data_IF_212496734616
#
_entry.id   IF_212496734616
#
_cell.length_a   1.000
_cell.length_b   1.000
_cell.length_c   1.000
_cell.angle_alpha   90.00
_cell.angle_beta   90.00
_cell.angle_gamma   90.00
#
_symmetry.space_group_name_H-M   'P 1'
#
loop_
_entity.id
_entity.type
_entity.pdbx_description
1 polymer ?
#
# COMPACT_ATOMS: atom_id res chain seq x y z
N UNK A 1 -17.93 17.33 7.16
CA UNK A 1 -17.99 17.53 5.60
C UNK A 1 -17.14 16.66 4.77
N UNK A 2 -17.72 16.05 3.66
CA UNK A 2 -17.18 14.65 2.64
C UNK A 2 -15.72 15.23 2.55
N UNK A 3 -15.03 16.59 2.33
CA UNK A 3 -13.69 17.39 2.22
C UNK A 3 -12.86 15.96 3.08
N UNK A 4 -13.07 15.89 4.39
CA UNK A 4 -12.19 14.93 5.49
C UNK A 4 -11.45 13.67 4.71
N UNK A 5 -12.53 13.16 3.61
CA UNK A 5 -12.66 11.36 3.71
C UNK A 5 -11.97 11.43 2.12
N UNK A 6 -10.99 10.58 2.11
CA UNK A 6 -10.20 10.59 0.98
C UNK A 6 -11.12 9.92 -0.19
N UNK A 7 -11.15 10.60 -1.33
CA UNK A 7 -11.31 9.88 -2.54
C UNK A 7 -10.95 8.22 -2.83
N UNK A 8 -12.18 6.92 -2.68
CA UNK A 8 -10.76 5.90 -2.75
C UNK A 8 -11.07 5.54 -4.07
N UNK A 9 -9.37 6.03 -4.44
CA UNK A 9 -9.15 5.43 -5.68
C UNK A 9 -9.81 4.48 -6.55
N UNK A 10 -9.88 4.30 -7.69
CA UNK A 10 -9.96 3.18 -8.44
C UNK A 10 -9.08 2.24 -7.99
N UNK A 11 -7.94 2.08 -7.58
CA UNK A 11 -6.94 1.22 -7.16
C UNK A 11 -6.19 0.91 -6.07
N UNK A 12 -7.29 1.54 -5.04
CA UNK A 12 -6.04 1.58 -3.52
C UNK A 12 -7.77 1.42 -2.48
N UNK A 13 -7.47 0.83 -1.23
CA UNK A 13 -8.29 1.30 -0.14
C UNK A 13 -7.67 2.06 0.57
N UNK A 14 -8.26 2.73 0.89
CA UNK A 14 -8.08 3.93 2.12
C UNK A 14 -8.94 4.31 3.12
N UNK A 15 -8.19 5.01 4.14
CA UNK A 15 -8.96 5.02 5.63
C UNK A 15 -8.01 6.51 5.79
N UNK A 16 -8.56 7.58 6.71
CA UNK A 16 -8.27 8.32 6.82
C UNK A 16 -8.51 8.23 8.61
N UNK A 17 -7.45 8.36 9.17
CA UNK A 17 -7.29 8.03 10.43
C UNK A 17 -6.99 9.13 11.49
N UNK A 18 -7.22 9.63 12.68
CA UNK A 18 -6.67 10.64 13.85
C UNK A 18 -5.67 10.33 14.22
N UNK A 19 -4.36 9.65 14.18
CA UNK A 19 -3.06 9.36 14.75
C UNK A 19 -2.04 10.57 13.92
N UNK A 20 -0.68 11.01 14.96
CA UNK A 20 0.36 11.61 13.68
C UNK A 20 1.11 10.09 12.77
N UNK A 21 1.26 11.36 12.01
CA UNK A 21 2.06 10.53 10.27
C UNK A 21 3.01 9.64 10.84
N UNK A 22 3.71 9.22 11.80
CA UNK A 22 4.73 8.92 12.37
C UNK A 22 3.95 7.38 12.94
N UNK A 23 3.19 7.68 13.85
CA UNK A 23 2.70 6.77 14.41
C UNK A 23 1.38 5.92 13.46
N UNK A 24 1.15 6.39 12.46
CA UNK A 24 0.12 6.03 11.49
C UNK A 24 1.20 4.95 10.97
N UNK A 25 2.37 5.34 10.46
CA UNK A 25 3.62 4.31 9.67
C UNK A 25 3.45 3.27 10.84
N UNK A 26 3.85 3.17 11.87
CA UNK A 26 3.87 2.02 13.17
C UNK A 26 2.85 0.89 12.99
N UNK A 27 1.53 1.82 12.82
CA UNK A 27 0.29 1.21 12.80
C UNK A 27 0.31 0.27 11.89
N UNK A 28 0.24 0.90 10.67
CA UNK A 28 0.25 0.32 9.58
C UNK A 28 1.56 -0.96 9.45
N UNK A 29 2.62 -0.95 9.44
CA UNK A 29 3.81 -1.56 9.96
C UNK A 29 3.57 -2.89 10.70
N UNK A 30 2.61 -2.63 11.94
CA UNK A 30 1.99 -3.60 12.82
C UNK A 30 1.17 -4.27 12.35
N UNK A 31 0.11 -4.30 11.50
CA UNK A 31 -0.94 -4.43 11.00
C UNK A 31 -0.18 -5.31 9.55
N UNK A 32 0.33 -5.03 9.02
CA UNK A 32 0.59 -5.84 7.90
C UNK A 32 1.54 -6.68 8.13
N UNK A 33 2.04 -6.50 9.22
CA UNK A 33 3.09 -7.86 10.20
C UNK A 33 1.82 -8.64 10.71
N UNK A 34 0.68 -8.65 10.76
CA UNK A 34 -0.32 -9.25 11.75
C UNK A 34 -0.67 -10.22 10.13
N UNK A 35 -0.85 -9.55 9.16
CA UNK A 35 -1.87 -10.34 7.79
C UNK A 35 -0.42 -10.61 7.28
N UNK A 36 0.97 -11.28 7.91
CA UNK A 36 1.83 -12.19 6.83
C UNK A 36 2.37 -11.03 6.28
N UNK A 37 2.72 -9.96 6.28
CA UNK A 37 3.59 -9.29 4.86
C UNK A 37 4.95 -8.50 6.14
N UNK A 38 5.91 -8.67 5.30
CA UNK A 38 6.32 -7.56 5.62
C UNK A 38 7.03 -6.46 4.92
N UNK A 39 7.78 -5.30 5.60
CA UNK A 39 7.81 -3.94 4.71
C UNK A 39 9.37 -4.27 3.98
N UNK A 40 9.23 -4.40 2.68
CA UNK A 40 10.93 -4.15 2.29
C UNK A 40 12.05 -3.44 2.43
N UNK A 41 10.64 -2.13 1.65
CA UNK A 41 11.30 -0.90 1.45
C UNK A 41 10.37 0.15 2.08
N UNK A 42 11.17 1.24 2.08
CA UNK A 42 10.66 2.51 2.51
C UNK A 42 11.02 3.91 1.81
N UNK A 43 10.16 4.28 1.09
CA UNK A 43 10.67 5.80 -0.07
C UNK A 43 9.67 7.01 1.17
N UNK A 44 10.60 7.87 1.30
CA UNK A 44 10.49 8.85 1.97
C UNK A 44 9.82 9.71 0.86
N UNK A 45 8.59 10.21 0.33
CA UNK A 45 9.00 10.86 -1.08
C UNK A 45 9.07 12.55 -0.78
N UNK A 46 8.90 12.90 0.50
CA UNK A 46 9.15 14.22 0.63
C UNK A 46 10.57 14.38 0.64
N UNK A 47 11.17 13.53 1.34
CA UNK A 47 12.58 14.07 1.17
C UNK A 47 13.36 13.37 -0.14
N UNK A 48 12.84 12.69 -0.67
CA UNK A 48 13.30 12.69 -2.42
C UNK A 48 13.25 14.08 -3.09
N UNK A 49 12.01 14.57 -3.15
CA UNK A 49 11.25 15.74 -4.07
C UNK A 49 12.33 16.70 -3.36
N UNK A 50 12.65 16.63 -2.13
CA UNK A 50 13.48 17.63 -1.69
C UNK A 50 14.99 17.66 -2.18
N UNK A 51 15.54 16.33 -2.08
CA UNK A 51 16.71 16.23 -2.57
C UNK A 51 17.00 16.39 -3.96
N UNK A 52 16.28 15.60 -4.65
CA UNK A 52 16.13 15.77 -5.96
C UNK A 52 15.34 16.71 -7.26
N UNK A 53 15.04 17.91 -6.10
CA UNK A 53 13.91 19.08 -6.83
C UNK A 53 14.15 20.28 -6.23
N UNK A 54 14.29 20.26 -5.10
CA UNK A 54 14.15 21.71 -3.98
C UNK A 54 13.05 21.56 -3.49
N UNK A 55 11.87 20.80 -3.91
CA UNK A 55 10.49 21.90 -3.39
C UNK A 55 10.19 20.63 -2.18
N UNK A 56 9.09 21.34 -1.97
CA UNK A 56 8.56 21.17 -0.94
C UNK A 56 7.67 20.39 -0.97
N UNK A 57 7.26 19.38 -0.25
CA UNK A 57 5.64 18.65 -0.33
C UNK A 57 5.39 17.69 0.96
N UNK A 58 4.22 17.56 0.72
CA UNK A 58 3.37 16.98 1.71
C UNK A 58 4.34 15.65 2.51
N UNK A 59 3.63 15.75 3.85
CA UNK A 59 4.50 13.96 3.80
C UNK A 59 3.95 12.87 3.67
N UNK A 60 4.65 12.24 3.05
CA UNK A 60 4.26 10.88 2.09
C UNK A 60 5.39 9.90 2.31
N UNK A 61 4.44 8.82 2.06
CA UNK A 61 5.87 7.21 2.43
C UNK A 61 5.51 6.66 1.77
N UNK A 62 6.51 5.56 0.91
CA UNK A 62 5.79 4.44 0.32
C UNK A 62 5.97 3.04 1.06
N UNK A 63 5.34 2.53 1.46
CA UNK A 63 5.88 1.51 1.50
C UNK A 63 5.47 -0.33 1.38
N UNK A 64 6.70 -0.59 0.78
CA UNK A 64 6.74 -1.59 -0.05
C UNK A 64 6.22 -3.35 0.76
N UNK A 65 5.06 -3.85 0.50
CA UNK A 65 5.06 -4.68 1.29
C UNK A 65 5.02 -5.92 0.29
N UNK A 66 5.29 -7.13 1.25
CA UNK A 66 5.67 -8.21 0.67
C UNK A 66 4.68 -9.47 1.71
N UNK A 67 3.97 -10.75 1.63
CA UNK A 67 3.44 -12.06 1.92
C UNK A 67 4.43 -12.63 1.13
N UNK A 68 5.32 -13.14 1.43
CA UNK A 68 6.64 -13.68 0.71
C UNK A 68 5.75 -15.69 -0.15
N UNK A 69 5.27 -15.95 0.77
CA UNK A 69 4.32 -17.07 0.16
C UNK A 69 3.92 -16.86 -0.87
N UNK A 70 3.14 -15.89 -1.10
CA UNK A 70 1.74 -15.43 -1.87
C UNK A 70 2.91 -14.72 -3.24
N UNK A 71 3.32 -13.92 -3.30
CA UNK A 71 4.42 -13.67 -3.88
C UNK A 71 5.00 -14.46 -4.66
N UNK A 72 5.43 -15.68 -3.82
CA UNK A 72 6.27 -16.83 -4.60
C UNK A 72 5.35 -17.59 -5.53
N UNK A 73 4.19 -17.65 -5.28
CA UNK A 73 2.77 -18.26 -6.06
C UNK A 73 2.67 -17.62 -7.22
N UNK A 74 2.80 -16.30 -6.91
CA UNK A 74 2.42 -15.13 -8.31
C UNK A 74 3.57 -15.42 -8.94
N UNK A 75 5.09 -15.37 -8.70
CA UNK A 75 6.11 -15.55 -9.46
C UNK A 75 6.46 -16.58 -10.25
N UNK A 76 5.96 -17.98 -9.58
CA UNK A 76 6.16 -19.16 -10.73
C UNK A 76 5.00 -19.28 -11.37
N UNK A 77 3.49 -18.20 -11.60
CA UNK A 77 2.73 -18.29 -12.42
C UNK A 77 2.93 -17.25 -13.39
N UNK A 78 3.80 -16.13 -12.74
CA UNK A 78 4.10 -15.08 -13.79
C UNK A 78 5.68 -14.50 -13.59
N UNK A 79 6.28 -14.89 -14.06
CA UNK A 79 7.75 -14.37 -14.06
C UNK A 79 8.10 -12.75 -13.83
N UNK A 80 7.32 -12.36 -14.90
CA UNK A 80 7.90 -11.22 -14.90
C UNK A 80 6.79 -10.08 -13.87
N UNK A 81 5.99 -10.82 -13.10
CA UNK A 81 4.89 -10.27 -12.14
C UNK A 81 5.88 -9.35 -11.18
N UNK A 82 7.02 -9.27 -11.41
CA UNK A 82 8.26 -8.42 -10.54
C UNK A 82 8.07 -7.25 -10.78
N UNK A 83 7.96 -6.81 -11.83
CA UNK A 83 7.15 -5.62 -12.60
C UNK A 83 6.13 -4.70 -11.91
N UNK A 84 5.26 -5.44 -10.75
CA UNK A 84 3.80 -5.30 -10.39
C UNK A 84 4.27 -5.76 -8.97
N UNK A 85 5.44 -5.54 -8.31
CA UNK A 85 5.57 -5.99 -7.06
C UNK A 85 6.54 -4.98 -6.29
N UNK A 86 6.40 -4.47 -5.24
CA UNK A 86 5.82 -5.40 -4.06
C UNK A 86 4.14 -4.56 -4.10
N UNK A 87 3.51 -5.20 -3.00
CA UNK A 87 2.24 -4.51 -3.30
C UNK A 87 2.59 -2.98 -2.13
N UNK A 88 2.30 -2.07 -2.59
CA UNK A 88 2.59 -0.56 -1.89
C UNK A 88 1.52 -0.05 -1.16
N UNK A 89 1.66 0.27 -0.04
CA UNK A 89 1.08 0.96 0.75
C UNK A 89 1.48 2.42 1.76
N UNK A 90 0.80 3.46 1.51
CA UNK A 90 0.98 4.86 1.24
C UNK A 90 0.65 5.08 2.76
N UNK A 91 1.42 6.36 3.34
CA UNK A 91 0.79 6.97 4.11
C UNK A 91 1.01 8.23 3.77
N UNK A 92 0.18 9.05 4.02
CA UNK A 92 -0.24 10.21 3.73
C UNK A 92 -0.49 11.82 4.59
N UNK A 93 0.41 13.03 4.50
CA UNK A 93 -0.79 13.90 5.52
C UNK A 93 -1.97 14.35 4.71
N UNK A 94 -2.93 14.84 4.47
CA UNK A 94 -3.73 15.64 4.09
C UNK A 94 -5.08 16.63 4.88
N UNK A 95 -4.68 18.05 4.61
CA UNK A 95 -5.64 18.59 5.77
C UNK A 95 -5.75 18.68 7.12
N UNK A 96 -4.04 18.22 7.20
CA UNK A 96 -3.63 18.10 8.82
C UNK A 96 -4.51 16.83 9.23
N UNK A 97 -4.84 15.74 8.28
CA UNK A 97 -5.19 14.18 8.87
C UNK A 97 -4.31 13.63 7.92
N UNK A 98 -3.99 12.21 8.56
CA UNK A 98 -3.12 11.33 8.29
C UNK A 98 -4.07 10.06 7.52
N UNK A 99 -3.22 9.73 6.26
CA UNK A 99 -5.08 8.83 5.63
C UNK A 99 -3.64 7.52 5.05
N UNK A 100 -3.95 6.57 5.08
CA UNK A 100 -3.59 5.37 4.77
C UNK A 100 -4.20 4.39 3.47
N UNK A 101 -3.15 4.02 2.92
CA UNK A 101 -4.00 3.30 1.31
C UNK A 101 -3.32 2.34 1.36
N UNK A 102 -3.37 1.16 0.47
CA UNK A 102 -3.10 0.00 0.21
C UNK A 102 -3.56 -0.27 -1.22
N UNK A 103 -2.80 -0.65 -1.82
CA UNK A 103 -3.07 -1.14 -3.06
C UNK A 103 -4.29 -1.74 -3.40
N UNK A 104 -4.89 -2.21 -4.84
CA UNK A 104 -6.48 -2.42 -4.96
C UNK A 104 -5.31 -3.93 -5.64
N UNK A 105 -4.99 -5.00 -5.08
CA UNK A 105 -4.22 -6.11 -5.78
C UNK A 105 -5.03 -7.10 -6.79
N UNK A 106 -6.33 -7.18 -6.91
CA UNK A 106 -6.69 -7.58 -7.85
C UNK A 106 -6.86 -6.96 -9.14
N UNK A 107 -6.83 -5.52 -9.12
CA UNK A 107 -6.63 -4.25 -10.39
C UNK A 107 -5.69 -4.23 -10.68
N UNK A 108 -4.44 -4.31 -9.84
CA UNK A 108 -3.29 -4.13 -10.01
C UNK A 108 -2.54 -5.33 -11.05
N UNK A 109 -2.73 -6.67 -10.71
CA UNK A 109 -2.76 -7.55 -11.29
C UNK A 109 -3.99 -8.54 -12.49
N UNK A 110 -4.54 -7.07 -12.61
CA UNK A 110 -5.52 -7.74 -13.71
C UNK A 110 -4.87 -7.49 -15.20
N UNK A 111 -4.10 -6.58 -14.86
CA UNK A 111 -3.17 -5.92 -16.54
C UNK A 111 -2.59 -7.76 -16.92
N UNK A 112 -1.98 -8.37 -16.21
CA UNK A 112 -1.64 -9.45 -17.09
C UNK A 112 -2.46 -10.57 -17.16
N UNK A 113 -3.77 -10.39 -17.28
CA UNK A 113 -4.69 -11.39 -18.37
C UNK A 113 -4.39 -13.03 -17.59
N UNK A 114 -3.74 -13.30 -16.58
CA UNK A 114 -3.57 -14.63 -16.58
C UNK A 114 -4.74 -15.30 -15.16
N UNK A 115 -5.65 -15.97 -15.32
CA UNK A 115 -7.04 -15.90 -14.60
C UNK A 115 -6.61 -16.88 -13.30
N UNK A 116 -4.95 -17.48 -13.81
CA UNK A 116 -4.28 -18.11 -12.33
C UNK A 116 -4.34 -17.07 -11.22
N UNK A 117 -3.94 -16.28 -11.51
CA UNK A 117 -3.58 -15.03 -10.69
C UNK A 117 -4.66 -14.84 -9.74
N UNK A 118 -5.54 -14.64 -10.12
CA UNK A 118 -7.41 -14.38 -9.62
C UNK A 118 -7.48 -14.59 -7.99
N UNK A 119 -7.37 -16.02 -7.74
CA UNK A 119 -7.35 -16.28 -6.61
C UNK A 119 -6.10 -15.89 -5.50
N UNK A 120 -5.18 -15.80 -5.84
CA UNK A 120 -4.08 -15.14 -5.29
C UNK A 120 -4.13 -13.67 -4.84
N UNK A 121 -5.15 -13.08 -5.57
CA UNK A 121 -4.89 -11.45 -6.24
C UNK A 121 -6.18 -11.15 -5.23
N UNK A 122 -7.18 -12.17 -4.87
CA UNK A 122 -8.10 -12.29 -4.22
C UNK A 122 -7.97 -12.98 -2.23
N UNK A 123 -7.45 -13.38 -2.24
CA UNK A 123 -6.46 -13.35 -0.99
C UNK A 123 -5.49 -12.37 -0.49
N UNK A 124 -4.82 -11.98 -1.39
CA UNK A 124 -3.94 -10.22 -1.23
C UNK A 124 -4.82 -8.96 -0.67
N UNK A 125 -5.68 -9.29 -1.52
CA UNK A 125 -7.00 -8.11 -1.25
C UNK A 125 -7.33 -8.29 0.25
N UNK A 126 -7.79 -9.24 0.50
CA UNK A 126 -8.71 -9.38 1.75
C UNK A 126 -7.67 -9.26 2.91
N UNK A 127 -6.28 -9.52 2.35
CA UNK A 127 -5.85 -9.21 3.76
C UNK A 127 -5.38 -7.67 4.02
N UNK A 128 -5.21 -6.87 2.72
CA UNK A 128 -4.83 -5.69 2.55
C UNK A 128 -6.18 -5.31 2.87
N UNK A 129 -7.55 -5.27 3.08
CA UNK A 129 -8.56 -4.97 3.33
C UNK A 129 -8.59 -5.05 4.63
N UNK A 130 -8.27 -5.66 5.92
CA UNK A 130 -7.76 -6.12 6.93
C UNK A 130 -7.07 -5.52 8.01
N UNK A 131 -5.85 -5.14 7.17
CA UNK A 131 -4.74 -3.92 7.48
C UNK A 131 -5.41 -2.69 7.49
N UNK A 132 -5.93 -2.29 6.28
CA UNK A 132 -6.55 -0.65 6.30
C UNK A 132 -7.76 -1.06 7.79
N UNK A 133 -8.80 -1.99 7.45
CA UNK A 133 -9.61 -1.49 8.55
C UNK A 133 -9.47 -2.00 10.33
N UNK A 134 -7.75 -2.29 10.46
CA UNK A 134 -7.79 -2.50 12.12
C UNK A 134 -6.89 -1.18 12.11
N UNK A 135 -6.68 0.33 11.31
CA UNK A 135 -6.02 1.00 11.89
C UNK A 135 -6.84 1.95 12.54
#
# INVERSE_FOLDING_TARGET
MSAQQPQHSKYGFSKTIDVPYEEAIEKARAALKEEGFGVLSEIDIKEKLKEKLGVDFRRYVILGACNPALAYETLQEEIDIGLLLPCNVIVYEQDGRTVVSAVDAAKMLSVVGNPKLESTASMVNEKLRRVIDSL
#
